data_IF_024739770928
#
_entry.id   IF_024739770928
#
_cell.length_a   1.000
_cell.length_b   1.000
_cell.length_c   1.000
_cell.angle_alpha   90.00
_cell.angle_beta   90.00
_cell.angle_gamma   90.00
#
_symmetry.space_group_name_H-M   'P 1'
#
loop_
_entity.id
_entity.type
_entity.pdbx_description
1 polymer ?
#
# COMPACT_ATOMS: atom_id res chain seq x y z
N UNK A 1 6.63 -10.27 -11.56
CA UNK A 1 6.45 -8.54 -11.41
C UNK A 1 6.14 -7.75 -12.52
N UNK A 2 6.68 -7.85 -13.47
CA UNK A 2 6.81 -7.30 -14.51
C UNK A 2 5.24 -7.36 -15.13
N UNK A 3 4.69 -8.36 -15.07
CA UNK A 3 3.28 -8.48 -15.90
C UNK A 3 2.35 -7.71 -14.81
N UNK A 4 2.38 -7.65 -13.36
CA UNK A 4 1.53 -6.50 -12.50
C UNK A 4 1.64 -5.11 -13.12
N UNK A 5 3.04 -5.00 -13.29
CA UNK A 5 2.94 -3.21 -13.87
C UNK A 5 2.44 -3.02 -15.27
N UNK A 6 2.80 -4.43 -15.93
CA UNK A 6 1.55 -4.11 -17.39
C UNK A 6 0.53 -3.70 -17.44
N UNK A 7 -0.05 -4.41 -16.94
CA UNK A 7 -1.77 -5.08 -16.68
C UNK A 7 -2.22 -4.06 -15.38
N UNK A 8 -1.44 -3.50 -14.40
CA UNK A 8 -2.46 -2.61 -13.49
C UNK A 8 -2.32 -1.09 -14.27
N UNK A 9 -1.67 -0.82 -15.62
CA UNK A 9 -1.48 0.35 -15.78
C UNK A 9 -0.60 1.68 -15.31
N UNK A 10 -0.85 3.04 -15.39
CA UNK A 10 -0.16 3.94 -15.26
C UNK A 10 -0.67 3.94 -13.96
N UNK A 11 -1.41 3.41 -13.14
CA UNK A 11 -1.85 4.04 -11.72
C UNK A 11 -0.52 3.00 -10.58
N UNK A 12 0.21 1.58 -10.79
CA UNK A 12 0.79 1.29 -10.51
C UNK A 12 1.83 2.07 -10.11
N UNK A 13 2.06 2.62 -11.20
CA UNK A 13 3.46 3.93 -10.53
C UNK A 13 3.27 4.87 -9.64
N UNK A 14 2.16 5.56 -9.49
CA UNK A 14 1.71 6.40 -8.29
C UNK A 14 1.84 5.47 -6.92
N UNK A 15 1.66 4.19 -7.35
CA UNK A 15 1.10 3.51 -5.40
C UNK A 15 2.68 2.73 -5.28
N UNK A 16 3.87 3.06 -6.42
CA UNK A 16 4.98 2.52 -6.45
C UNK A 16 6.07 3.42 -5.66
N UNK A 17 6.09 4.54 -6.34
CA UNK A 17 6.44 5.88 -5.52
C UNK A 17 6.11 6.20 -4.24
N UNK A 18 5.09 6.43 -4.12
CA UNK A 18 4.42 6.44 -2.76
C UNK A 18 4.56 5.24 -1.78
N UNK A 19 4.81 4.84 -1.91
CA UNK A 19 4.92 3.54 -1.41
C UNK A 19 6.28 3.40 -0.71
N UNK A 20 7.25 3.49 -2.40
CA UNK A 20 8.91 3.19 -1.52
C UNK A 20 8.98 4.21 -0.73
N UNK A 21 8.62 5.66 -0.65
CA UNK A 21 9.12 6.52 0.26
C UNK A 21 8.31 6.33 1.38
N UNK A 22 7.38 5.94 1.55
CA UNK A 22 6.42 5.56 3.05
C UNK A 22 7.50 4.38 3.26
N UNK A 23 8.07 3.37 2.84
CA UNK A 23 8.51 2.00 3.23
C UNK A 23 10.13 3.05 3.94
N UNK A 24 10.75 3.65 2.74
CA UNK A 24 11.69 4.22 3.07
C UNK A 24 11.62 4.81 4.19
N UNK A 25 10.96 5.49 4.63
CA UNK A 25 10.81 6.34 5.68
C UNK A 25 10.40 6.16 7.18
N UNK A 26 9.72 4.74 6.85
CA UNK A 26 9.18 3.95 7.92
C UNK A 26 10.40 2.77 8.52
N UNK A 27 11.48 2.47 7.48
CA UNK A 27 12.55 2.51 7.55
C UNK A 27 13.32 2.86 8.65
N UNK A 28 13.50 4.22 8.29
CA UNK A 28 14.13 5.08 8.82
C UNK A 28 14.08 5.62 10.24
N UNK A 29 12.38 5.31 10.21
CA UNK A 29 11.80 5.62 11.89
C UNK A 29 12.03 4.50 12.60
N UNK A 30 12.19 2.96 11.81
CA UNK A 30 12.72 1.95 13.04
C UNK A 30 14.03 1.85 13.36
N UNK A 31 14.52 2.16 12.42
CA UNK A 31 16.24 2.49 13.14
C UNK A 31 16.24 3.88 14.07
N UNK A 32 15.75 4.38 13.79
CA UNK A 32 15.65 6.48 14.51
C UNK A 32 14.42 6.53 14.93
N UNK A 33 13.94 6.25 15.28
CA UNK A 33 12.19 6.76 16.47
C UNK A 33 12.51 7.98 16.71
N UNK A 34 11.52 9.00 16.02
CA UNK A 34 11.39 10.74 16.36
C UNK A 34 9.92 10.47 16.23
N UNK A 35 9.04 10.95 17.24
CA UNK A 35 8.04 11.09 17.17
C UNK A 35 7.45 12.21 15.92
N UNK A 36 7.75 13.16 15.77
CA UNK A 36 8.19 13.78 14.65
C UNK A 36 7.64 13.14 12.95
N UNK A 37 8.51 12.08 12.93
CA UNK A 37 7.85 11.18 11.88
C UNK A 37 6.41 11.21 11.79
N UNK A 38 6.15 10.30 12.71
CA UNK A 38 4.67 9.67 12.50
C UNK A 38 3.67 10.42 11.86
N UNK A 39 3.13 12.18 12.12
CA UNK A 39 2.19 12.67 11.10
C UNK A 39 3.01 12.85 9.64
N UNK A 40 4.43 12.87 9.00
CA UNK A 40 4.46 12.38 7.59
C UNK A 40 4.03 10.74 7.62
N UNK A 41 4.99 9.41 7.96
CA UNK A 41 4.44 8.40 7.60
C UNK A 41 2.78 7.57 8.05
N UNK A 42 1.64 8.98 8.34
CA UNK A 42 0.55 8.75 8.53
C UNK A 42 -0.30 9.37 7.16
N UNK A 43 0.69 10.65 6.77
CA UNK A 43 0.41 11.16 5.68
C UNK A 43 0.27 9.88 4.40
N UNK A 44 1.44 9.59 4.39
CA UNK A 44 2.12 8.98 3.40
C UNK A 44 1.52 7.32 3.05
N UNK A 45 0.80 7.03 4.14
CA UNK A 45 0.35 5.49 3.90
C UNK A 45 -1.09 6.05 3.60
N UNK A 46 -1.59 7.38 4.05
CA UNK A 46 -3.21 7.70 3.29
C UNK A 46 -2.82 7.79 2.01
N UNK A 47 -1.89 8.25 1.43
CA UNK A 47 -1.48 8.86 0.17
C UNK A 47 -1.53 7.49 -1.02
N UNK A 48 -0.59 6.63 -0.14
CA UNK A 48 -0.50 5.08 -0.85
C UNK A 48 -2.47 4.31 -1.09
N UNK A 49 -3.07 4.72 0.34
CA UNK A 49 -4.22 3.91 0.15
C UNK A 49 -5.44 4.92 -0.95
N UNK A 50 -5.04 5.93 -1.21
CA UNK A 50 -5.17 6.78 -2.12
C UNK A 50 -5.23 6.19 -3.39
N UNK A 51 -3.49 6.33 -3.83
CA UNK A 51 -3.20 5.74 -4.79
C UNK A 51 -4.09 4.19 -5.59
N UNK A 52 -3.97 3.85 -4.49
CA UNK A 52 -4.53 2.49 -4.75
C UNK A 52 -5.93 2.38 -5.05
N UNK A 53 -6.95 3.09 -4.66
CA UNK A 53 -8.10 3.89 -4.72
C UNK A 53 -8.44 4.14 -6.22
N UNK A 54 -7.12 5.23 -6.67
CA UNK A 54 -7.35 5.96 -7.88
C UNK A 54 -6.89 4.77 -8.97
N UNK A 55 -5.49 3.94 -9.08
CA UNK A 55 -5.32 2.65 -10.12
C UNK A 55 -6.76 1.71 -10.17
N UNK A 56 -6.95 0.99 -9.41
CA UNK A 56 -8.66 0.56 -9.04
C UNK A 56 -9.53 0.95 -9.74
N UNK A 57 -9.70 2.53 -9.96
CA UNK A 57 -10.83 3.34 -10.35
C UNK A 57 -10.57 2.92 -11.76
N UNK A 58 -9.09 3.37 -12.63
CA UNK A 58 -8.89 2.97 -13.55
C UNK A 58 -8.97 2.25 -14.21
N UNK A 59 -8.35 1.48 -13.10
CA UNK A 59 -8.89 -0.41 -14.06
C UNK A 59 -10.05 -0.69 -14.12
N UNK A 60 -11.25 -0.24 -13.39
CA UNK A 60 -12.00 -0.21 -13.65
C UNK A 60 -13.72 0.50 -14.78
N UNK A 61 -12.42 1.71 -15.08
CA UNK A 61 -12.70 2.80 -16.25
C UNK A 61 -12.75 1.59 -17.42
N UNK A 62 -11.32 1.49 -17.48
CA UNK A 62 -11.32 0.51 -18.79
C UNK A 62 -11.99 -0.82 -19.02
N UNK A 63 -12.32 -1.50 -17.83
CA UNK A 63 -13.19 -2.78 -18.06
C UNK A 63 -14.93 -2.40 -18.35
N UNK A 64 -15.14 -0.94 -17.80
CA UNK A 64 -16.29 -0.91 -18.58
C UNK A 64 -16.25 -0.08 -19.97
N UNK A 65 -15.49 0.40 -20.47
CA UNK A 65 -14.86 0.82 -21.09
C UNK A 65 -15.30 -0.37 -22.78
N UNK A 66 -14.26 -1.07 -22.38
CA UNK A 66 -13.87 -2.14 -23.23
C UNK A 66 -15.46 -3.14 -23.47
N UNK A 67 -16.64 -2.95 -22.15
CA UNK A 67 -17.54 -4.10 -21.88
C UNK A 67 -18.99 -2.99 -22.57
N UNK A 68 -18.36 -1.79 -23.02
CA UNK A 68 -19.48 -0.79 -24.04
C UNK A 68 -19.40 -0.57 -24.78
N UNK A 69 -18.19 -1.69 -25.65
CA UNK A 69 -18.05 -1.31 -27.35
C UNK A 69 -18.37 -3.19 -27.61
N UNK A 70 -19.74 -3.06 -27.94
CA UNK A 70 -19.98 -4.36 -28.47
C UNK A 70 -19.56 -4.65 -29.72
N UNK A 71 -19.16 -3.77 -30.63
CA UNK A 71 -17.94 -4.30 -31.64
C UNK A 71 -16.92 -4.77 -31.53
N UNK A 72 -16.22 -5.30 -30.51
CA UNK A 72 -14.96 -5.33 -29.89
C UNK A 72 -14.91 -6.59 -28.89
N UNK A 73 -15.88 -7.13 -28.36
CA UNK A 73 -15.81 -8.41 -27.82
C UNK A 73 -16.89 -8.74 -28.39
N UNK A 74 -17.05 -10.70 -28.66
CA UNK A 74 -18.17 -11.37 -28.95
C UNK A 74 -18.70 -11.77 -27.74
N UNK A 75 -19.82 -11.92 -27.58
CA UNK A 75 -20.69 -12.48 -26.88
C UNK A 75 -20.24 -13.52 -26.06
N UNK A 76 -19.51 -14.39 -26.60
CA UNK A 76 -19.32 -15.91 -26.41
C UNK A 76 -17.89 -15.61 -25.24
N UNK A 77 -16.94 -14.86 -25.09
CA UNK A 77 -15.90 -14.45 -24.60
C UNK A 77 -16.40 -13.50 -23.64
N UNK A 78 -17.06 -12.46 -23.32
CA UNK A 78 -17.89 -11.70 -22.89
C UNK A 78 -17.50 -11.73 -21.15
N UNK A 79 -18.48 -12.71 -20.91
CA UNK A 79 -18.23 -13.08 -19.44
C UNK A 79 -16.78 -13.28 -19.12
N UNK A 80 -16.23 -14.13 -19.56
CA UNK A 80 -14.57 -14.11 -19.48
C UNK A 80 -13.78 -13.23 -19.44
N UNK A 81 -13.63 -12.05 -20.65
CA UNK A 81 -13.34 -11.05 -20.29
C UNK A 81 -13.39 -9.76 -19.13
N UNK A 82 -14.62 -9.92 -18.82
CA UNK A 82 -15.45 -9.19 -17.95
C UNK A 82 -14.49 -9.93 -16.21
N UNK A 83 -14.20 -11.12 -16.16
CA UNK A 83 -13.77 -11.86 -15.26
C UNK A 83 -11.82 -11.45 -15.29
N UNK A 84 -11.76 -11.89 -16.21
CA UNK A 84 -9.90 -11.26 -16.39
C UNK A 84 -10.03 -9.83 -15.88
N UNK A 85 -10.80 -8.73 -15.96
CA UNK A 85 -10.73 -7.31 -16.05
C UNK A 85 -11.07 -6.91 -14.75
N UNK A 86 -11.80 -7.63 -13.96
CA UNK A 86 -11.94 -7.58 -12.50
C UNK A 86 -10.85 -8.41 -11.50
N UNK A 87 -10.60 -9.60 -12.19
CA UNK A 87 -9.16 -9.82 -11.37
C UNK A 87 -7.76 -8.77 -11.67
N UNK A 88 -7.99 -8.16 -12.56
CA UNK A 88 -6.96 -7.13 -13.02
C UNK A 88 -7.11 -5.78 -11.75
N UNK A 89 -8.34 -5.56 -11.78
CA UNK A 89 -8.50 -4.40 -10.88
C UNK A 89 -8.24 -4.73 -9.38
N UNK A 90 -8.23 -6.16 -9.15
CA UNK A 90 -7.24 -6.46 -7.52
C UNK A 90 -5.63 -6.14 -7.33
N UNK A 91 -5.01 -5.90 -8.35
CA UNK A 91 -3.89 -6.32 -8.55
C UNK A 91 -3.16 -4.82 -7.72
N UNK A 92 -4.04 -3.41 -8.26
CA UNK A 92 -3.77 -1.81 -6.68
C UNK A 92 -3.38 -2.68 -5.72
N UNK A 93 -4.59 -3.22 -5.43
CA UNK A 93 -4.65 -3.55 -3.48
C UNK A 93 -3.95 -4.44 -3.00
N UNK A 94 -3.65 -5.32 -3.79
CA UNK A 94 -2.70 -6.76 -3.62
C UNK A 94 -1.57 -6.05 -3.45
N UNK A 95 -0.58 -5.20 -4.68
CA UNK A 95 0.59 -4.44 -4.87
C UNK A 95 0.89 -3.19 -3.24
N UNK A 96 -0.10 -2.42 -3.82
CA UNK A 96 -0.33 -1.05 -2.50
C UNK A 96 -0.46 -2.17 -1.02
N UNK A 97 -1.08 -3.00 -0.80
CA UNK A 97 -1.43 -3.45 0.70
C UNK A 97 -0.28 -3.65 0.85
N UNK A 98 0.86 -4.98 0.04
CA UNK A 98 2.22 -5.44 0.40
C UNK A 98 2.71 -4.63 0.91
N UNK A 99 3.07 -2.76 0.49
CA UNK A 99 3.91 -1.76 0.99
C UNK A 99 3.42 -1.47 2.12
N UNK A 100 1.89 -1.14 2.07
CA UNK A 100 1.26 -1.21 3.74
C UNK A 100 1.71 -1.86 4.42
N UNK A 101 1.70 -3.18 4.32
CA UNK A 101 1.77 -4.43 5.21
C UNK A 101 3.62 -4.29 5.97
N UNK A 102 4.18 -3.67 4.68
CA UNK A 102 6.23 -3.81 5.41
C UNK A 102 5.93 -2.20 5.95
N UNK A 103 5.59 -1.46 5.36
CA UNK A 103 6.06 -0.06 6.66
C UNK A 103 5.13 -0.32 8.25
N UNK A 104 4.17 -0.77 7.69
CA UNK A 104 3.10 -1.52 9.28
C UNK A 104 4.09 -1.85 10.24
N UNK A 105 4.74 -2.82 9.18
CA UNK A 105 6.07 -3.88 10.06
C UNK A 105 7.23 -2.59 10.64
N UNK A 106 7.76 -1.92 10.13
CA UNK A 106 8.29 -0.65 10.55
C UNK A 106 7.87 -0.16 11.90
N UNK A 107 6.76 0.36 11.25
CA UNK A 107 6.57 1.45 12.41
C UNK A 107 5.92 0.58 13.47
N UNK A 108 6.02 -0.91 13.52
CA UNK A 108 5.75 -1.41 14.87
C UNK A 108 7.12 -1.69 15.71
N UNK A 109 8.06 -1.69 14.91
CA UNK A 109 9.85 -1.89 15.81
C UNK A 109 9.69 -0.67 15.56
N UNK A 110 9.55 0.68 15.26
CA UNK A 110 10.00 2.03 15.53
C UNK A 110 9.47 2.56 17.01
N UNK A 111 7.85 2.09 16.98
CA UNK A 111 7.57 2.16 18.14
C UNK A 111 7.59 1.68 19.79
N UNK A 112 8.24 -0.04 19.16
CA UNK A 112 8.42 -0.85 20.50
C UNK A 112 9.93 0.00 20.72
N UNK A 113 10.74 0.41 19.93
CA UNK A 113 11.86 1.45 20.20
C UNK A 113 11.78 2.13 21.21
N UNK A 114 10.74 2.92 21.02
CA UNK A 114 9.96 3.96 21.90
C UNK A 114 9.86 3.82 23.14
N UNK A 115 9.63 2.80 23.46
CA UNK A 115 8.53 2.46 24.97
C UNK A 115 10.08 2.66 25.93
N UNK A 116 10.04 3.03 26.91
CA UNK A 116 10.99 3.62 28.54
C UNK A 116 10.94 2.26 28.55
N UNK A 117 12.19 1.75 28.68
CA UNK A 117 12.94 0.17 29.74
C UNK A 117 12.34 1.04 30.94
N UNK A 118 11.05 -0.19 31.62
CA UNK A 118 10.86 0.26 33.05
C UNK A 118 11.88 0.12 33.61
N UNK A 119 12.20 1.21 34.30
CA UNK A 119 13.47 1.39 35.49
C UNK A 119 12.95 0.37 36.26
N UNK A 120 13.82 -0.98 37.01
CA UNK A 120 13.69 -1.68 37.88
C UNK A 120 13.16 -0.63 39.05
N UNK A 121 12.47 -1.33 39.93
CA UNK A 121 12.46 0.00 41.04
C UNK A 121 13.20 -0.33 42.28
N UNK A 122 13.62 0.97 42.38
CA UNK A 122 14.88 1.18 43.30
C UNK A 122 14.88 0.49 44.11
N UNK A 123 15.16 -0.52 45.05
CA UNK A 123 15.03 -0.84 46.48
C UNK A 123 16.09 -0.02 47.28
N UNK A 124 15.40 1.45 47.79
CA UNK A 124 15.92 1.76 48.81
C UNK A 124 16.65 0.94 49.64
N UNK A 125 17.87 1.13 50.55
CA UNK A 125 18.13 0.62 51.78
C UNK A 125 17.08 0.90 52.75
N UNK A 126 16.59 0.18 53.52
CA UNK A 126 15.93 0.76 54.56
C UNK A 126 16.85 1.22 55.68
N UNK A 127 16.82 2.24 56.60
CA UNK A 127 17.07 2.77 57.61
C UNK A 127 16.13 3.04 58.61
#
# INVERSE_FOLDING_TARGET
>A
MVELFKEGGWGMWSILVFGLIMVGSAGRFAARPDRRQLPFLGAMALTTVVSILEATWMALGAVFKALSDEQRIPDAVLTRTMWEGFKECTRPGAFGGGLLTIACLFLAVGLLRMTPRASSPSTKPVL
#
